data_IF_845642637537
#
_entry.id   IF_845642637537
#
_cell.length_a   1.000
_cell.length_b   1.000
_cell.length_c   1.000
_cell.angle_alpha   90.00
_cell.angle_beta   90.00
_cell.angle_gamma   90.00
#
_symmetry.space_group_name_H-M   'P 1'
#
loop_
_entity.id
_entity.type
_entity.pdbx_description
1 polymer ?
#
# COMPACT_ATOMS: atom_id res chain seq x y z
N UNK A 1 -55.17 -33.92 -27.81
CA UNK A 1 -56.24 -34.35 -27.67
C UNK A 1 -56.38 -33.71 -26.22
N UNK A 2 -57.91 -32.51 -26.66
CA UNK A 2 -58.69 -32.14 -25.50
C UNK A 2 -58.34 -31.06 -24.46
N UNK A 3 -58.20 -29.69 -24.85
CA UNK A 3 -59.84 -28.74 -24.26
C UNK A 3 -59.67 -28.08 -23.25
N UNK A 4 -59.84 -26.79 -23.15
CA UNK A 4 -60.45 -26.09 -22.14
C UNK A 4 -60.64 -25.82 -21.12
N UNK A 5 -60.76 -24.50 -20.54
CA UNK A 5 -61.70 -24.25 -19.36
C UNK A 5 -61.28 -22.49 -19.13
N UNK A 6 -61.75 -21.86 -20.19
CA UNK A 6 -61.83 -20.18 -19.76
C UNK A 6 -62.63 -20.02 -18.53
N UNK A 7 -62.60 -19.07 -17.50
CA UNK A 7 -63.70 -18.58 -16.91
C UNK A 7 -63.28 -17.02 -16.27
N UNK A 8 -62.77 -15.95 -16.57
CA UNK A 8 -63.11 -14.09 -15.87
C UNK A 8 -64.75 -14.16 -15.52
N UNK A 9 -65.25 -14.32 -14.35
CA UNK A 9 -65.46 -12.22 -14.17
C UNK A 9 -65.50 -12.23 -12.53
N UNK A 10 -66.18 -10.98 -12.53
CA UNK A 10 -65.95 -9.78 -13.19
C UNK A 10 -66.04 -8.57 -12.26
N UNK A 11 -65.60 -6.94 -13.10
CA UNK A 11 -65.86 -5.80 -12.65
C UNK A 11 -66.73 -5.67 -11.73
N UNK A 12 -66.15 -4.49 -9.96
CA UNK A 12 -66.76 -4.03 -9.52
C UNK A 12 -66.23 -2.62 -9.44
N UNK A 13 -66.81 -1.10 -9.60
CA UNK A 13 -66.89 -0.03 -9.48
C UNK A 13 -67.07 0.67 -7.82
N UNK A 14 -65.82 1.82 -8.26
CA UNK A 14 -65.93 2.78 -7.13
C UNK A 14 -66.12 2.88 -5.86
N UNK A 15 -65.30 3.36 -5.28
CA UNK A 15 -65.60 4.18 -4.04
C UNK A 15 -64.25 5.76 -4.09
N UNK A 16 -64.58 7.19 -4.25
CA UNK A 16 -63.56 7.66 -4.49
C UNK A 16 -63.76 8.25 -2.93
N UNK A 17 -62.73 8.45 -1.58
CA UNK A 17 -62.76 9.29 -0.54
C UNK A 17 -61.43 10.19 -0.10
N UNK A 18 -61.56 11.08 0.11
CA UNK A 18 -60.89 12.46 0.25
C UNK A 18 -59.58 11.67 1.11
N UNK A 19 -58.83 12.87 0.24
CA UNK A 19 -57.40 12.69 0.96
C UNK A 19 -56.96 13.40 2.11
N UNK A 20 -56.08 12.68 3.16
CA UNK A 20 -55.86 13.29 4.22
C UNK A 20 -54.78 13.92 3.84
N UNK A 21 -53.77 15.40 3.86
CA UNK A 21 -52.38 15.12 3.90
C UNK A 21 -51.72 15.19 5.33
N UNK A 22 -50.89 14.35 5.41
CA UNK A 22 -50.63 14.09 6.65
C UNK A 22 -49.48 12.90 6.36
N UNK A 23 -49.14 12.56 5.59
CA UNK A 23 -48.03 11.11 5.30
C UNK A 23 -46.66 11.15 4.85
N UNK A 24 -46.84 12.73 4.06
CA UNK A 24 -45.22 13.43 3.49
C UNK A 24 -43.82 13.66 4.53
N UNK A 25 -44.02 14.03 5.60
CA UNK A 25 -43.01 14.23 6.27
C UNK A 25 -42.68 13.03 6.84
N UNK A 26 -42.91 11.92 7.39
CA UNK A 26 -42.71 10.62 7.86
C UNK A 26 -41.36 10.04 7.35
N UNK A 27 -41.81 9.95 5.73
CA UNK A 27 -41.22 9.69 4.30
C UNK A 27 -39.34 10.06 4.15
N UNK A 28 -39.75 11.40 4.68
CA UNK A 28 -38.44 12.39 4.76
C UNK A 28 -37.18 11.97 5.62
N UNK A 29 -37.86 12.02 6.94
CA UNK A 29 -36.96 11.37 7.86
C UNK A 29 -36.38 10.07 8.16
N UNK A 30 -36.83 9.30 7.19
CA UNK A 30 -36.47 7.93 6.94
C UNK A 30 -35.47 7.50 6.27
N UNK A 31 -35.87 8.08 5.11
CA UNK A 31 -34.58 8.44 4.12
C UNK A 31 -33.03 9.24 4.84
N UNK A 32 -33.52 10.45 5.65
CA UNK A 32 -32.22 11.12 6.27
C UNK A 32 -31.57 10.36 7.28
N UNK A 33 -32.50 9.27 8.00
CA UNK A 33 -32.00 8.18 8.96
C UNK A 33 -31.04 7.32 8.59
N UNK A 34 -31.47 6.64 7.13
CA UNK A 34 -30.31 5.84 6.53
C UNK A 34 -29.82 6.30 5.55
N UNK A 35 -29.62 7.84 5.37
CA UNK A 35 -28.38 8.42 4.65
C UNK A 35 -27.24 8.64 5.37
N UNK A 36 -27.65 8.76 7.11
CA UNK A 36 -26.50 9.15 8.07
C UNK A 36 -26.20 7.78 8.54
N UNK A 37 -26.96 6.25 8.45
CA UNK A 37 -26.43 4.97 8.93
C UNK A 37 -25.48 4.59 8.13
N UNK A 38 -25.47 5.06 6.61
CA UNK A 38 -25.14 4.15 5.29
C UNK A 38 -23.43 5.01 5.59
N UNK A 39 -23.26 6.71 6.04
CA UNK A 39 -22.22 7.24 6.22
C UNK A 39 -21.79 7.06 7.58
N UNK A 40 -22.09 5.99 8.69
CA UNK A 40 -21.40 5.56 9.93
C UNK A 40 -20.73 4.06 9.40
N UNK A 41 -21.52 3.37 8.22
CA UNK A 41 -20.45 2.55 7.82
C UNK A 41 -19.90 2.68 6.77
N UNK A 42 -19.51 3.81 6.23
CA UNK A 42 -18.35 4.10 5.14
C UNK A 42 -17.19 4.32 6.38
N UNK A 43 -17.13 4.92 7.54
CA UNK A 43 -16.35 5.16 8.21
C UNK A 43 -15.57 4.19 8.92
N UNK A 44 -16.30 2.54 8.82
CA UNK A 44 -16.00 1.92 9.58
C UNK A 44 -15.08 0.89 8.37
N UNK A 45 -15.06 1.22 7.28
CA UNK A 45 -14.13 0.33 6.10
C UNK A 45 -12.76 1.56 6.03
N UNK A 46 -13.34 2.27 6.29
CA UNK A 46 -11.80 3.05 6.32
C UNK A 46 -10.52 3.32 7.73
N UNK A 47 -11.28 2.67 8.51
CA UNK A 47 -10.39 2.04 9.64
C UNK A 47 -9.68 0.42 9.47
N UNK A 48 -9.65 -0.30 8.71
CA UNK A 48 -8.72 -1.03 8.04
C UNK A 48 -7.94 -0.40 6.85
N UNK A 49 -6.70 -0.47 8.42
CA UNK A 49 -4.92 0.20 7.63
C UNK A 49 -5.07 -0.93 6.28
N UNK A 50 -4.56 -0.29 5.24
CA UNK A 50 -3.88 -0.47 3.71
C UNK A 50 -3.30 -1.82 3.96
N UNK A 51 -3.26 -3.27 3.29
CA UNK A 51 -2.58 -4.43 3.52
C UNK A 51 -1.40 -4.77 3.13
N UNK A 52 -0.34 -3.68 3.88
CA UNK A 52 1.14 -3.67 3.40
C UNK A 52 1.91 -5.01 3.36
N UNK A 53 2.52 -4.87 2.25
CA UNK A 53 3.67 -5.84 2.49
C UNK A 53 5.01 -5.67 2.34
N UNK A 54 5.49 -6.07 3.07
CA UNK A 54 7.01 -5.93 3.57
C UNK A 54 8.45 -6.53 3.23
N UNK A 55 9.00 -6.42 2.12
CA UNK A 55 9.76 -7.29 1.82
C UNK A 55 11.38 -6.45 1.36
N UNK A 56 12.25 -7.01 2.13
CA UNK A 56 13.56 -5.90 2.15
C UNK A 56 13.98 -6.40 0.09
N UNK A 57 14.07 -7.47 -0.50
CA UNK A 57 14.68 -7.24 -1.95
C UNK A 57 14.06 -6.43 -2.74
N UNK A 58 12.50 -6.26 -2.78
CA UNK A 58 11.46 -5.21 -3.36
C UNK A 58 11.61 -4.20 -2.87
N UNK A 59 11.69 -3.40 -1.41
CA UNK A 59 11.86 -2.18 -0.84
C UNK A 59 12.93 -1.23 -1.19
N UNK A 60 14.34 -2.88 -1.45
CA UNK A 60 15.31 -2.04 -1.58
C UNK A 60 15.53 -1.76 -3.13
N UNK A 61 14.60 -1.98 -4.38
CA UNK A 61 14.63 -2.12 -5.42
C UNK A 61 14.29 -0.57 -5.52
N UNK A 62 12.47 -0.67 -5.00
CA UNK A 62 11.57 0.64 -5.17
C UNK A 62 13.04 1.64 -4.90
N UNK A 63 14.00 1.41 -3.54
CA UNK A 63 14.70 2.48 -3.15
C UNK A 63 15.39 3.40 -4.13
N UNK A 64 15.95 2.14 -4.77
CA UNK A 64 17.24 2.23 -5.95
C UNK A 64 16.34 3.00 -7.03
N UNK A 65 15.01 2.97 -7.41
CA UNK A 65 14.08 3.31 -8.26
C UNK A 65 14.31 4.80 -8.37
N UNK A 66 13.74 5.24 -6.62
CA UNK A 66 13.16 6.20 -6.02
C UNK A 66 14.10 7.70 -5.74
N UNK A 67 15.33 7.04 -5.40
CA UNK A 67 16.21 7.91 -4.41
C UNK A 67 16.72 8.97 -5.50
N UNK A 68 17.56 8.63 -7.01
CA UNK A 68 17.33 9.42 -7.41
C UNK A 68 16.29 10.48 -7.76
N UNK A 69 15.29 9.68 -8.30
CA UNK A 69 14.02 10.65 -8.51
C UNK A 69 13.53 11.77 -7.20
N UNK A 70 13.73 11.50 -5.98
CA UNK A 70 13.53 11.97 -5.18
C UNK A 70 14.40 13.42 -4.97
N UNK A 71 15.58 13.26 -5.20
CA UNK A 71 16.92 13.82 -5.16
C UNK A 71 16.65 14.82 -6.06
N UNK A 72 16.11 14.57 -7.46
CA UNK A 72 16.16 15.54 -8.21
C UNK A 72 15.08 16.58 -8.44
N UNK A 73 13.70 15.84 -7.45
CA UNK A 73 12.85 16.78 -7.20
C UNK A 73 12.73 17.57 -5.80
N UNK A 74 14.04 17.90 -5.07
CA UNK A 74 14.58 18.27 -4.23
C UNK A 74 13.45 17.40 -2.44
N UNK A 75 13.81 16.40 -3.12
CA UNK A 75 12.54 15.46 -1.97
C UNK A 75 13.72 14.90 -0.92
N UNK A 76 15.10 14.73 -1.37
CA UNK A 76 15.99 14.14 -0.94
C UNK A 76 16.27 13.81 0.83
N UNK A 77 17.33 13.52 1.22
CA UNK A 77 16.96 13.38 2.22
C UNK A 77 16.70 11.88 3.25
N UNK A 78 15.56 10.99 2.42
CA UNK A 78 15.01 10.29 3.10
C UNK A 78 13.97 10.08 3.99
N UNK A 79 13.45 11.28 3.24
CA UNK A 79 12.07 11.98 3.66
C UNK A 79 10.96 11.41 3.11
N UNK A 80 10.99 10.73 2.37
CA UNK A 80 10.18 9.96 1.63
C UNK A 80 10.10 8.32 1.37
N UNK A 81 9.00 7.52 1.93
CA UNK A 81 9.41 6.26 1.88
C UNK A 81 8.25 5.46 0.73
N UNK A 82 8.65 4.58 0.45
CA UNK A 82 8.02 3.67 -0.69
C UNK A 82 7.18 2.75 0.19
N UNK A 83 5.93 2.29 0.08
CA UNK A 83 5.35 1.55 0.79
C UNK A 83 4.25 0.21 -0.47
N UNK A 84 4.51 -0.58 -0.21
CA UNK A 84 4.16 -1.72 -0.91
C UNK A 84 2.37 -2.13 -0.23
N UNK A 85 1.73 -2.27 -1.14
CA UNK A 85 -0.27 -2.28 -0.98
C UNK A 85 -0.12 -3.82 -1.39
N UNK A 86 -0.85 -4.67 -1.11
CA UNK A 86 -1.30 -6.03 -1.70
C UNK A 86 -2.19 -5.71 -2.55
N UNK A 87 -1.88 -5.32 -3.71
CA UNK A 87 -3.63 -5.41 -4.64
C UNK A 87 -3.04 -5.81 -5.75
N UNK A 88 -3.90 -6.49 -6.72
CA UNK A 88 -3.61 -6.69 -7.91
C UNK A 88 -4.56 -5.69 -8.99
N UNK A 89 -4.75 -4.80 -8.23
CA UNK A 89 -4.92 -3.69 -9.43
C UNK A 89 -3.54 -2.44 -9.95
N UNK A 90 -3.39 -2.28 -10.74
CA UNK A 90 -2.46 -1.14 -11.18
C UNK A 90 -2.61 0.15 -10.31
N UNK A 91 -1.75 0.52 -9.39
CA UNK A 91 -1.94 1.89 -8.82
C UNK A 91 -0.60 2.48 -8.14
N UNK A 92 -0.71 3.69 -7.98
CA UNK A 92 0.36 4.13 -7.11
C UNK A 92 -0.17 5.59 -6.58
N UNK A 93 -0.11 5.70 -5.28
CA UNK A 93 -0.83 6.96 -4.76
C UNK A 93 0.16 7.52 -4.17
N UNK A 94 0.21 8.85 -2.86
CA UNK A 94 0.18 9.52 -2.14
C UNK A 94 -0.71 9.74 -1.15
N UNK A 95 -0.75 9.99 -0.03
CA UNK A 95 -1.76 10.02 1.17
C UNK A 95 -1.27 11.33 1.82
N UNK A 96 0.19 11.10 2.90
CA UNK A 96 0.69 12.03 3.34
C UNK A 96 1.87 13.10 3.33
N UNK A 97 1.81 12.92 1.88
CA UNK A 97 3.41 13.51 1.11
C UNK A 97 4.82 12.91 2.10
N UNK A 98 4.67 11.73 2.90
CA UNK A 98 6.19 11.66 3.20
C UNK A 98 6.06 9.93 2.43
N UNK A 99 4.85 9.18 2.29
CA UNK A 99 4.83 7.97 1.77
C UNK A 99 4.25 7.63 0.26
N UNK A 100 4.96 7.34 -0.41
CA UNK A 100 4.62 6.90 -2.10
C UNK A 100 3.45 5.16 -1.83
N UNK A 101 2.20 4.71 -2.09
CA UNK A 101 2.30 3.63 -1.81
C UNK A 101 1.93 3.10 -3.50
N UNK A 102 2.71 2.03 -3.48
CA UNK A 102 2.64 1.27 -4.68
C UNK A 102 2.11 -0.45 -4.67
N UNK A 103 0.94 -0.40 -5.74
CA UNK A 103 0.24 -1.66 -5.18
C UNK A 103 1.16 -3.01 -5.91
N UNK A 104 0.72 -4.13 -5.41
CA UNK A 104 1.53 -5.11 -6.39
C UNK A 104 1.46 -5.39 -7.66
N UNK A 105 0.23 -4.89 -8.12
CA UNK A 105 -0.75 -4.70 -9.39
C UNK A 105 0.43 -4.25 -10.31
N UNK A 106 0.74 -3.00 -10.05
CA UNK A 106 1.66 -2.25 -10.49
C UNK A 106 2.72 -2.68 -11.07
N UNK A 107 3.80 -3.40 -9.84
CA UNK A 107 5.02 -3.88 -9.92
C UNK A 107 4.58 -4.92 -10.97
N UNK A 108 3.58 -6.06 -10.71
CA UNK A 108 3.58 -7.36 -11.74
C UNK A 108 3.21 -6.85 -13.34
N UNK A 109 2.79 -5.94 -13.35
CA UNK A 109 2.17 -5.78 -14.62
C UNK A 109 3.19 -4.55 -15.33
N UNK A 110 3.99 -3.98 -14.59
CA UNK A 110 5.10 -3.15 -15.13
C UNK A 110 6.38 -4.13 -15.92
N UNK A 111 6.75 -4.14 -17.25
CA UNK A 111 7.74 -5.10 -18.39
C UNK A 111 8.94 -4.85 -17.73
N UNK A 112 9.05 -3.33 -17.62
CA UNK A 112 10.59 -2.86 -17.27
C UNK A 112 10.62 -1.78 -16.19
N UNK A 113 11.97 -1.77 -15.32
CA UNK A 113 12.22 -0.39 -14.08
C UNK A 113 11.71 0.87 -14.76
N UNK A 114 11.99 1.22 -15.99
CA UNK A 114 11.44 2.66 -16.35
C UNK A 114 10.08 2.69 -15.98
N UNK A 115 9.15 1.33 -16.48
CA UNK A 115 7.76 1.70 -16.23
C UNK A 115 7.58 2.64 -14.95
N UNK A 116 8.03 1.75 -13.97
CA UNK A 116 8.06 1.63 -12.11
C UNK A 116 8.48 3.14 -12.17
N UNK A 117 9.43 3.49 -12.63
CA UNK A 117 10.22 4.49 -12.23
C UNK A 117 9.56 5.79 -12.86
N UNK A 118 8.97 5.70 -13.78
CA UNK A 118 8.17 6.96 -14.74
C UNK A 118 6.95 7.18 -13.53
N UNK A 119 6.42 6.19 -13.04
CA UNK A 119 4.89 6.16 -11.97
C UNK A 119 5.48 6.83 -10.90
N UNK A 120 6.80 6.56 -10.02
CA UNK A 120 7.55 7.50 -8.96
C UNK A 120 7.63 8.65 -9.23
N UNK A 121 8.25 9.25 -10.56
CA UNK A 121 8.13 10.50 -10.93
C UNK A 121 7.14 11.36 -11.02
N UNK A 122 6.07 10.94 -11.31
CA UNK A 122 5.09 11.53 -11.87
C UNK A 122 4.25 11.39 -9.91
N UNK A 123 4.18 10.78 -9.28
CA UNK A 123 4.20 10.59 -7.97
C UNK A 123 4.91 11.95 -6.97
N UNK A 124 6.19 11.89 -7.17
CA UNK A 124 7.10 12.67 -6.83
C UNK A 124 6.84 13.96 -7.28
N UNK A 125 6.26 14.07 -8.69
CA UNK A 125 5.69 15.49 -8.90
C UNK A 125 4.54 16.09 -8.35
N UNK A 126 3.91 15.25 -7.84
CA UNK A 126 2.76 15.64 -6.72
C UNK A 126 3.30 15.96 -5.74
N UNK A 127 4.08 15.25 -4.76
CA UNK A 127 4.45 16.01 -3.81
C UNK A 127 5.31 17.17 -3.77
N UNK A 128 6.13 17.31 -5.26
CA UNK A 128 6.81 18.56 -5.16
C UNK A 128 5.96 20.05 -5.56
N UNK A 129 4.68 19.93 -5.91
CA UNK A 129 3.82 20.46 -6.36
C UNK A 129 2.83 20.69 -5.08
N UNK A 130 2.91 20.10 -4.12
CA UNK A 130 1.84 20.36 -2.75
C UNK A 130 0.48 20.20 -3.03
N UNK A 131 0.12 19.12 -4.33
CA UNK A 131 -1.15 18.96 -4.87
C UNK A 131 -1.91 18.09 -4.11
N UNK A 132 -1.54 17.89 -2.83
CA UNK A 132 -2.26 16.95 -1.88
C UNK A 132 -2.77 18.42 -0.73
N UNK A 133 -2.15 18.92 -0.07
CA UNK A 133 -1.91 20.15 0.25
C UNK A 133 -3.03 20.96 -0.34
N UNK A 134 -2.96 21.46 -1.19
CA UNK A 134 -3.66 22.20 -2.32
C UNK A 134 -5.15 21.56 -2.38
N UNK A 135 -5.30 20.28 -2.85
CA UNK A 135 -6.34 19.75 -2.87
C UNK A 135 -7.50 19.75 -1.38
N UNK A 136 -6.63 19.50 -0.28
CA UNK A 136 -7.36 19.39 1.17
C UNK A 136 -7.89 21.05 1.36
N UNK A 137 -7.02 21.91 1.30
CA UNK A 137 -7.55 23.05 1.01
C UNK A 137 -8.78 23.48 0.37
N UNK A 138 -8.32 23.23 -0.88
CA UNK A 138 -9.45 23.34 -1.89
C UNK A 138 -11.06 22.89 -1.33
N UNK A 139 -10.94 21.89 -1.03
CA UNK A 139 -12.35 20.86 -0.11
C UNK A 139 -12.58 21.61 1.15
N UNK A 140 -11.67 22.02 2.08
CA UNK A 140 -12.14 22.42 2.86
C UNK A 140 -12.71 23.77 2.42
N UNK A 141 -12.59 24.65 1.61
CA UNK A 141 -13.22 26.17 1.49
C UNK A 141 -14.59 25.75 0.33
N UNK A 142 -14.52 25.06 -0.29
CA UNK A 142 -15.17 24.27 -0.92
C UNK A 142 -16.93 23.71 -0.33
N UNK A 143 -16.40 22.99 0.68
CA UNK A 143 -17.61 22.58 1.64
C UNK A 143 -18.21 23.84 2.48
N UNK A 144 -17.36 25.07 2.52
CA UNK A 144 -18.05 26.17 3.20
C UNK A 144 -18.73 27.14 2.57
N UNK A 145 -18.46 27.24 1.19
CA UNK A 145 -19.08 27.54 0.01
C UNK A 145 -20.34 27.10 -0.22
N UNK A 146 -20.08 25.73 -0.52
CA UNK A 146 -21.52 24.41 -0.78
C UNK A 146 -22.34 24.51 0.53
N UNK A 147 -21.81 24.45 1.84
CA UNK A 147 -22.71 25.22 2.83
C UNK A 147 -23.50 26.33 2.72
N UNK A 148 -22.82 27.38 2.45
CA UNK A 148 -23.29 28.49 2.47
C UNK A 148 -24.20 28.78 1.42
N UNK A 149 -23.82 28.18 0.25
CA UNK A 149 -25.14 27.79 -0.99
C UNK A 149 -26.70 27.44 -0.95
N UNK A 150 -26.05 26.25 0.38
CA UNK A 150 -27.37 25.57 0.64
C UNK A 150 -28.40 26.51 1.24
N UNK A 151 -27.44 27.15 2.22
CA UNK A 151 -28.60 28.04 3.15
C UNK A 151 -28.90 29.26 2.46
N UNK A 152 -28.04 29.27 1.48
CA UNK A 152 -28.68 30.71 0.71
C UNK A 152 -29.85 30.04 -0.24
N UNK A 153 -29.79 28.92 -0.96
CA UNK A 153 -30.67 28.02 -1.78
C UNK A 153 -31.81 27.81 -0.87
N UNK A 154 -31.76 27.66 0.23
CA UNK A 154 -32.66 27.07 1.05
C UNK A 154 -33.69 28.62 1.09
N UNK A 155 -33.21 29.35 1.35
CA UNK A 155 -33.86 30.54 1.48
C UNK A 155 -34.32 31.05 -0.23
N UNK A 156 -33.80 30.76 -0.91
CA UNK A 156 -34.43 31.37 -2.06
C UNK A 156 -35.50 30.33 -2.91
N UNK A 157 -35.46 28.85 -2.29
CA UNK A 157 -36.31 27.98 -2.53
C UNK A 157 -37.41 28.14 -1.77
N UNK A 158 -37.66 29.16 -0.93
CA UNK A 158 -38.96 29.48 0.17
C UNK A 158 -39.55 30.50 -1.03
N UNK A 159 -38.58 31.42 -1.70
CA UNK A 159 -39.02 32.20 -2.14
C UNK A 159 -39.54 32.27 -4.34
N UNK A 160 -39.52 30.49 -4.26
CA UNK A 160 -39.70 30.27 -5.69
C UNK A 160 -39.11 30.02 -6.61
N UNK A 161 -37.49 29.83 -6.38
CA UNK A 161 -36.68 29.54 -7.33
C UNK A 161 -35.48 28.54 -6.89
N UNK A 162 -35.77 27.13 -6.04
CA UNK A 162 -34.26 27.26 -5.09
C UNK A 162 -33.87 26.09 -5.69
N UNK A 163 -34.48 25.15 -5.69
CA UNK A 163 -33.85 23.36 -6.52
C UNK A 163 -32.62 23.72 -7.60
N UNK A 164 -33.00 24.78 -8.93
CA UNK A 164 -32.59 24.55 -10.04
C UNK A 164 -31.02 25.34 -9.80
N UNK A 165 -30.31 25.95 -8.73
CA UNK A 165 -29.90 26.77 -8.61
C UNK A 165 -28.61 26.12 -7.99
N UNK A 166 -29.60 25.41 -6.82
CA UNK A 166 -28.90 24.41 -5.67
C UNK A 166 -28.10 23.41 -6.27
N UNK A 167 -28.57 23.11 -7.40
CA UNK A 167 -28.09 21.88 -8.53
C UNK A 167 -26.83 22.30 -9.49
N UNK A 168 -27.06 24.01 -10.30
CA UNK A 168 -26.23 24.56 -11.01
C UNK A 168 -24.88 24.78 -10.11
N UNK A 169 -25.26 25.46 -8.21
CA UNK A 169 -23.98 25.40 -7.83
C UNK A 169 -22.75 24.47 -7.47
N UNK A 170 -24.10 23.46 -7.49
CA UNK A 170 -22.97 22.05 -6.89
C UNK A 170 -21.90 21.58 -8.29
N UNK A 171 -22.62 21.29 -9.37
CA UNK A 171 -22.00 21.35 -10.93
C UNK A 171 -20.90 21.85 -11.06
N UNK A 172 -21.01 23.44 -10.91
CA UNK A 172 -19.77 24.30 -11.43
C UNK A 172 -18.56 24.05 -10.31
N UNK A 173 -18.95 23.98 -9.02
CA UNK A 173 -17.96 23.64 -8.20
C UNK A 173 -17.05 22.18 -8.75
N UNK A 174 -17.51 21.14 -9.12
CA UNK A 174 -17.48 20.00 -9.26
C UNK A 174 -16.50 19.92 -10.56
N UNK A 175 -17.24 20.83 -11.45
CA UNK A 175 -16.32 21.07 -13.20
C UNK A 175 -15.47 21.76 -12.65
N UNK A 176 -14.91 22.69 -11.61
CA UNK A 176 -14.08 23.32 -11.09
C UNK A 176 -12.77 22.53 -10.56
N UNK A 177 -13.11 21.35 -9.75
CA UNK A 177 -12.50 20.66 -9.07
C UNK A 177 -11.41 19.92 -10.49
N UNK A 178 -12.97 19.11 -11.18
CA UNK A 178 -11.87 18.41 -12.13
C UNK A 178 -10.99 18.86 -12.64
N UNK A 179 -11.46 20.42 -13.42
CA UNK A 179 -10.65 20.96 -14.05
C UNK A 179 -8.82 21.72 -13.27
N UNK A 180 -9.32 21.99 -12.38
CA UNK A 180 -7.62 21.75 -11.19
C UNK A 180 -6.90 20.73 -11.29
N UNK A 181 -7.86 19.21 -11.25
CA UNK A 181 -7.20 18.15 -11.24
C UNK A 181 -6.66 18.05 -12.48
N UNK A 182 -6.53 18.33 -13.80
CA UNK A 182 -6.46 17.79 -14.62
C UNK A 182 -5.39 18.75 -14.78
N UNK A 183 -5.06 19.45 -14.32
CA UNK A 183 -3.58 21.01 -14.11
C UNK A 183 -2.78 20.73 -13.46
N UNK A 184 -3.28 19.93 -12.09
CA UNK A 184 -2.38 19.13 -11.46
C UNK A 184 -1.76 17.88 -12.04
N UNK A 185 -2.45 17.10 -12.48
CA UNK A 185 -2.01 15.74 -13.23
C UNK A 185 -0.96 16.43 -14.48
N UNK A 186 -1.45 17.26 -15.17
CA UNK A 186 -0.09 17.88 -16.04
C UNK A 186 1.21 18.34 -15.75
N UNK A 187 0.92 19.21 -15.06
CA UNK A 187 1.88 19.75 -14.08
C UNK A 187 2.48 18.66 -13.41
N UNK A 188 2.02 17.72 -12.78
CA UNK A 188 3.10 16.37 -12.58
C UNK A 188 3.95 15.71 -13.27
N UNK A 189 3.28 15.31 -14.94
CA UNK A 189 3.62 14.41 -15.82
C UNK A 189 5.12 15.92 -16.15
N UNK A 190 5.08 17.11 -16.22
CA UNK A 190 5.63 17.59 -16.66
C UNK A 190 7.26 17.70 -15.63
N UNK A 191 6.45 17.85 -14.30
CA UNK A 191 8.13 17.58 -12.73
C UNK A 191 8.12 16.50 -13.41
N UNK A 192 7.59 15.19 -13.82
CA UNK A 192 7.92 13.75 -13.28
C UNK A 192 9.12 13.49 -14.69
N UNK A 193 9.08 14.31 -15.83
CA UNK A 193 9.80 14.04 -17.15
C UNK A 193 10.94 14.79 -16.76
N UNK A 194 11.04 16.30 -16.39
CA UNK A 194 11.93 17.19 -15.61
C UNK A 194 13.07 16.05 -14.91
N UNK A 195 12.37 15.64 -13.49
CA UNK A 195 13.36 14.25 -12.66
C UNK A 195 14.14 13.57 -13.64
N UNK A 196 12.88 12.79 -14.54
CA UNK A 196 13.97 11.98 -15.31
C UNK A 196 14.74 12.06 -16.11
N UNK A 197 14.69 13.16 -16.50
CA UNK A 197 15.86 14.08 -17.50
C UNK A 197 16.81 14.29 -16.96
N UNK A 198 16.48 15.08 -15.78
CA UNK A 198 17.56 15.49 -14.92
C UNK A 198 18.62 14.17 -14.07
N UNK A 199 17.99 13.01 -14.28
CA UNK A 199 18.82 12.27 -13.93
C UNK A 199 19.50 10.93 -14.72
N UNK A 200 19.18 11.53 -16.00
CA UNK A 200 19.41 10.90 -17.29
C UNK A 200 18.64 9.70 -17.84
N UNK A 201 17.72 9.39 -17.59
CA UNK A 201 16.55 8.59 -17.46
C UNK A 201 15.17 8.61 -18.54
N UNK A 202 15.20 7.74 -19.26
CA UNK A 202 13.78 7.62 -19.82
C UNK A 202 12.76 8.41 -20.02
N UNK A 203 12.14 8.80 -20.59
CA UNK A 203 10.31 9.05 -20.24
C UNK A 203 9.50 8.46 -21.10
N UNK A 204 9.82 7.12 -21.85
CA UNK A 204 9.07 6.04 -22.42
C UNK A 204 8.31 5.30 -21.49
N UNK A 205 9.06 4.98 -19.96
CA UNK A 205 8.42 3.84 -19.66
C UNK A 205 7.09 4.88 -19.03
N UNK A 206 7.36 6.07 -18.71
CA UNK A 206 5.77 7.01 -18.21
C UNK A 206 4.55 6.78 -19.53
N UNK A 207 4.90 7.23 -20.22
CA UNK A 207 4.80 7.14 -21.69
C UNK A 207 3.49 5.89 -21.95
N UNK A 208 4.44 4.88 -21.65
CA UNK A 208 3.75 3.31 -22.00
C UNK A 208 2.25 3.30 -20.99
N UNK A 209 3.19 3.48 -19.81
CA UNK A 209 2.29 3.36 -19.14
C UNK A 209 0.83 3.74 -18.70
N UNK A 210 0.91 5.35 -19.24
CA UNK A 210 -0.13 6.38 -19.27
C UNK A 210 -1.12 5.66 -20.60
N UNK A 211 -0.15 5.38 -21.80
CA UNK A 211 -0.82 5.22 -23.52
C UNK A 211 -1.80 4.05 -22.69
N UNK A 212 -1.06 2.91 -22.05
CA UNK A 212 -2.02 1.42 -21.31
C UNK A 212 -3.30 1.73 -21.17
N UNK A 213 -3.38 2.61 -20.40
CA UNK A 213 -4.75 3.22 -19.63
C UNK A 213 -5.31 4.55 -20.31
N UNK A 214 -5.18 4.69 -21.45
CA UNK A 214 -5.54 6.23 -22.20
C UNK A 214 -7.15 5.76 -23.28
N UNK A 215 -7.66 4.60 -23.35
CA UNK A 215 -8.75 3.86 -23.38
C UNK A 215 -9.72 3.49 -22.58
N UNK A 216 -9.15 3.50 -21.69
CA UNK A 216 -10.29 3.27 -20.39
C UNK A 216 -10.40 4.76 -19.50
N UNK A 217 -10.32 5.84 -19.98
CA UNK A 217 -11.06 7.12 -20.14
C UNK A 217 -12.71 7.21 -20.54
N UNK A 218 -12.96 6.43 -21.49
CA UNK A 218 -14.18 6.64 -21.80
C UNK A 218 -15.22 5.97 -21.35
N UNK A 219 -14.25 4.89 -20.30
CA UNK A 219 -15.40 3.81 -19.89
C UNK A 219 -16.09 4.96 -18.37
N UNK A 220 -17.41 3.85 -17.90
CA UNK A 220 -17.71 4.85 -16.86
C UNK A 220 -16.82 4.81 -15.80
N UNK A 221 -16.92 5.57 -14.62
CA UNK A 221 -16.41 5.47 -13.43
C UNK A 221 -16.28 3.97 -12.76
N UNK A 222 -17.38 3.20 -12.52
CA UNK A 222 -17.46 2.06 -12.18
C UNK A 222 -16.43 1.09 -13.13
N UNK A 223 -16.21 1.19 -14.37
CA UNK A 223 -15.28 0.49 -15.26
C UNK A 223 -13.81 0.59 -15.46
N UNK A 224 -13.62 1.67 -14.89
CA UNK A 224 -12.22 2.52 -15.32
C UNK A 224 -11.30 1.62 -14.07
N UNK A 225 -9.69 1.21 -14.57
CA UNK A 225 -8.91 1.14 -13.66
C UNK A 225 -8.70 2.23 -12.25
N UNK A 226 -8.95 1.80 -11.41
CA UNK A 226 -8.43 2.54 -9.82
C UNK A 226 -7.33 3.74 -10.35
N UNK A 227 -6.49 3.20 -11.46
CA UNK A 227 -4.93 4.41 -11.50
C UNK A 227 -5.83 5.48 -12.53
N UNK A 228 -7.06 5.34 -13.16
CA UNK A 228 -7.31 6.31 -14.39
C UNK A 228 -8.23 7.17 -13.38
N UNK A 229 -9.09 6.41 -12.55
CA UNK A 229 -9.82 7.35 -11.64
C UNK A 229 -9.09 8.55 -10.30
N UNK A 230 -8.00 7.78 -9.90
CA UNK A 230 -6.95 8.79 -9.45
C UNK A 230 -6.34 9.40 -9.77
N UNK A 231 -5.67 9.42 -11.37
CA UNK A 231 -4.76 9.70 -12.15
C UNK A 231 -5.70 9.92 -13.71
N UNK A 232 -6.82 10.87 -13.79
CA UNK A 232 -7.30 10.95 -15.44
C UNK A 232 -6.51 10.85 -16.39
N UNK A 233 -6.24 9.95 -17.30
CA UNK A 233 -5.08 9.90 -18.81
C UNK A 233 -5.82 10.27 -20.00
N UNK A 234 -5.92 11.89 -19.79
CA UNK A 234 -6.95 12.72 -20.86
C UNK A 234 -5.47 12.02 -22.30
N UNK A 235 -6.83 12.35 -23.23
CA UNK A 235 -5.68 12.01 -24.77
C UNK A 235 -4.67 13.48 -24.83
N UNK A 236 -5.09 14.52 -24.56
CA UNK A 236 -3.95 15.34 -24.95
C UNK A 236 -3.11 15.44 -23.78
N UNK A 237 -3.39 15.17 -22.78
CA UNK A 237 -1.81 14.48 -21.59
C UNK A 237 -1.01 13.76 -22.31
N UNK A 238 -1.59 12.25 -22.65
CA UNK A 238 -0.38 11.76 -23.47
C UNK A 238 0.14 12.31 -24.81
N UNK A 239 -0.84 12.74 -25.51
CA UNK A 239 -0.18 13.81 -26.75
C UNK A 239 0.84 14.51 -26.07
N UNK A 240 1.04 15.59 -25.19
CA UNK A 240 1.60 16.28 -24.47
C UNK A 240 3.22 15.86 -23.71
N UNK A 241 2.84 14.91 -23.30
CA UNK A 241 3.86 14.34 -22.50
C UNK A 241 4.69 13.13 -23.79
N UNK A 242 4.14 12.58 -24.91
CA UNK A 242 5.19 12.16 -25.67
C UNK A 242 5.63 13.35 -26.22
N UNK A 243 5.54 14.39 -26.76
CA UNK A 243 6.04 15.18 -27.40
C UNK A 243 7.06 16.01 -26.55
N UNK A 244 7.26 16.12 -25.40
CA UNK A 244 8.46 16.36 -24.23
C UNK A 244 9.18 15.06 -24.24
N UNK A 245 8.51 13.97 -24.14
CA UNK A 245 9.71 12.89 -23.70
C UNK A 245 10.07 13.17 -24.93
N UNK A 246 9.90 12.78 -26.18
CA UNK A 246 10.75 12.32 -27.58
C UNK A 246 11.39 13.28 -27.36
N UNK A 247 11.72 14.83 -26.95
CA UNK A 247 12.90 15.60 -27.11
C UNK A 247 13.12 15.33 -26.51
N UNK A 248 13.65 14.34 -25.26
CA UNK A 248 14.63 14.59 -24.15
C UNK A 248 15.85 13.45 -25.03
N UNK A 249 17.28 13.87 -24.47
CA UNK A 249 18.18 13.03 -25.18
C UNK A 249 17.97 11.44 -24.69
N UNK A 250 17.51 11.56 -23.56
CA UNK A 250 17.41 10.03 -23.30
C UNK A 250 16.75 9.28 -23.16
N UNK A 251 15.53 10.42 -24.22
CA UNK A 251 14.30 8.69 -24.48
C UNK A 251 14.59 7.41 -25.08
N UNK A 252 15.42 7.45 -25.78
CA UNK A 252 16.27 6.36 -26.31
C UNK A 252 16.98 5.18 -25.54
N UNK A 253 17.15 5.59 -24.17
CA UNK A 253 17.90 4.81 -23.06
C UNK A 253 16.93 4.09 -22.55
N UNK A 254 17.40 2.62 -22.55
CA UNK A 254 17.12 1.51 -22.17
C UNK A 254 17.71 1.39 -19.99
N UNK A 255 16.79 0.41 -19.41
CA UNK A 255 17.39 -0.33 -18.64
C UNK A 255 18.45 -1.20 -18.37
N UNK A 256 19.73 -0.97 -17.80
CA UNK A 256 20.82 -1.45 -17.61
C UNK A 256 20.26 -3.02 -17.47
N UNK A 257 20.87 -4.20 -18.19
CA UNK A 257 20.74 -5.82 -18.07
C UNK A 257 20.44 -5.98 -16.10
N UNK A 258 21.25 -5.36 -15.48
CA UNK A 258 21.09 -5.92 -14.24
C UNK A 258 20.12 -5.21 -13.09
N UNK A 259 19.42 -4.05 -13.86
CA UNK A 259 18.55 -3.80 -13.29
C UNK A 259 17.22 -4.18 -13.90
N UNK A 260 17.02 -4.82 -14.95
CA UNK A 260 15.98 -5.28 -15.41
C UNK A 260 15.74 -6.95 -15.56
N UNK A 261 17.16 -7.61 -14.78
CA UNK A 261 16.97 -9.10 -14.25
C UNK A 261 16.45 -8.61 -12.15
N UNK A 262 16.70 -7.35 -11.83
CA UNK A 262 16.34 -7.07 -10.46
C UNK A 262 14.55 -6.90 -10.34
N UNK A 263 14.14 -6.14 -11.38
CA UNK A 263 12.79 -6.51 -11.64
C UNK A 263 12.03 -7.23 -12.19
N UNK A 264 12.82 -8.08 -13.16
CA UNK A 264 11.98 -9.56 -13.34
C UNK A 264 12.05 -10.37 -12.31
N UNK A 265 13.19 -10.28 -11.01
CA UNK A 265 13.28 -11.47 -10.01
C UNK A 265 11.79 -10.78 -9.17
N UNK A 266 11.91 -9.48 -8.80
CA UNK A 266 10.91 -9.17 -8.27
C UNK A 266 9.67 -9.49 -8.45
N UNK A 267 8.95 -9.48 -9.76
CA UNK A 267 7.62 -10.10 -10.65
C UNK A 267 7.73 -11.27 -10.67
N UNK A 268 8.96 -11.78 -10.37
CA UNK A 268 8.88 -13.49 -10.22
C UNK A 268 8.51 -13.81 -8.81
N UNK A 269 8.93 -12.91 -7.75
CA UNK A 269 8.66 -13.16 -6.55
C UNK A 269 7.35 -13.09 -6.16
N UNK A 270 6.79 -11.71 -6.65
CA UNK A 270 5.23 -11.67 -6.53
C UNK A 270 4.37 -12.54 -6.82
N UNK A 271 4.67 -12.96 -7.97
CA UNK A 271 3.76 -13.43 -8.99
C UNK A 271 3.90 -15.00 -8.11
N UNK A 272 4.62 -15.33 -8.00
CA UNK A 272 5.01 -16.58 -6.68
C UNK A 272 4.47 -16.65 -5.22
N UNK A 273 4.76 -15.99 -4.89
CA UNK A 273 3.61 -15.34 -3.31
C UNK A 273 2.26 -15.44 -3.45
N UNK A 274 1.83 -14.15 -4.65
CA UNK A 274 0.76 -13.95 -5.01
C UNK A 274 -0.33 -14.75 -5.55
N UNK A 275 0.06 -15.60 -6.48
CA UNK A 275 -0.72 -15.74 -7.69
C UNK A 275 -0.74 -17.81 -7.87
N UNK A 276 -2.31 -18.37 -7.61
CA UNK A 276 -1.98 -19.77 -7.42
C UNK A 276 -0.53 -20.44 -8.07
N UNK A 277 -0.65 -21.35 -7.32
CA UNK A 277 0.86 -22.23 -8.58
C UNK A 277 0.87 -21.99 -9.56
N UNK A 278 -0.79 -23.12 -10.25
CA UNK A 278 -0.92 -23.60 -12.13
C UNK A 278 -0.21 -22.70 -12.70
N UNK A 279 -0.92 -20.92 -12.16
CA UNK A 279 -0.97 -20.00 -12.48
C UNK A 279 0.96 -19.50 -13.14
N UNK A 280 1.47 -19.36 -12.06
CA UNK A 280 3.10 -19.35 -11.78
C UNK A 280 3.94 -20.36 -13.30
N UNK A 281 3.27 -21.78 -12.81
CA UNK A 281 3.94 -22.79 -13.38
C UNK A 281 3.40 -22.38 -15.03
N UNK A 282 2.62 -22.16 -15.54
CA UNK A 282 2.53 -21.86 -16.89
C UNK A 282 3.07 -20.29 -17.42
N UNK A 283 2.82 -19.56 -17.05
CA UNK A 283 3.78 -18.15 -16.90
C UNK A 283 5.48 -18.55 -16.56
N UNK A 284 6.05 -19.05 -16.33
CA UNK A 284 7.25 -19.63 -16.40
C UNK A 284 7.32 -21.27 -16.38
N UNK A 285 7.09 -21.42 -17.68
CA UNK A 285 7.18 -22.81 -17.59
C UNK A 285 8.78 -23.23 -17.37
N UNK A 286 8.82 -24.85 -17.47
CA UNK A 286 10.13 -25.35 -17.30
C UNK A 286 11.06 -24.75 -18.49
N UNK A 287 10.94 -24.95 -19.60
CA UNK A 287 11.50 -24.71 -20.60
C UNK A 287 12.26 -22.66 -20.16
N UNK A 288 11.99 -22.31 -19.83
CA UNK A 288 12.43 -21.29 -19.09
C UNK A 288 13.48 -21.54 -18.00
N UNK A 289 14.56 -21.33 -18.56
CA UNK A 289 16.00 -21.85 -17.56
C UNK A 289 16.17 -19.92 -16.94
N UNK A 290 15.53 -19.03 -16.98
CA UNK A 290 16.08 -17.51 -16.67
C UNK A 290 16.01 -17.94 -14.94
N UNK A 291 16.69 -17.10 -14.15
CA UNK A 291 17.12 -17.06 -12.47
C UNK A 291 15.95 -16.60 -12.71
N UNK A 292 14.68 -15.46 -13.17
CA UNK A 292 13.08 -15.09 -12.35
C UNK A 292 12.68 -16.10 -12.92
N UNK A 293 12.48 -17.29 -13.63
CA UNK A 293 11.45 -18.22 -14.23
C UNK A 293 11.71 -19.65 -12.88
N UNK A 294 13.19 -19.45 -12.87
CA UNK A 294 13.55 -20.47 -11.70
C UNK A 294 12.84 -20.13 -10.15
N UNK A 295 13.23 -18.58 -10.12
CA UNK A 295 13.03 -18.21 -8.55
C UNK A 295 10.91 -18.18 -8.38
N UNK A 296 10.43 -17.72 -9.66
CA UNK A 296 9.06 -18.18 -9.59
C UNK A 296 8.92 -19.06 -9.20
N UNK A 297 9.34 -20.36 -9.84
CA UNK A 297 8.89 -21.81 -9.60
C UNK A 297 9.16 -22.61 -8.50
N UNK A 298 10.29 -21.84 -7.83
CA UNK A 298 11.14 -22.79 -5.99
C UNK A 298 9.61 -22.34 -5.57
N UNK A 299 9.25 -20.87 -5.36
CA UNK A 299 7.92 -20.40 -4.84
C UNK A 299 6.54 -21.30 -4.44
N UNK A 300 6.36 -21.28 -6.15
CA UNK A 300 5.37 -21.96 -6.71
C UNK A 300 5.29 -23.56 -5.85
N UNK A 301 6.60 -24.33 -6.33
CA UNK A 301 6.69 -25.50 -5.75
C UNK A 301 6.06 -25.84 -4.13
N UNK A 302 7.12 -24.43 -3.53
CA UNK A 302 6.98 -24.86 -2.14
C UNK A 302 5.11 -24.96 -1.62
N UNK A 303 4.21 -23.42 -2.06
CA UNK A 303 3.21 -23.46 -1.98
C UNK A 303 2.24 -24.62 -2.26
N UNK A 304 2.77 -25.04 -4.02
CA UNK A 304 2.01 -26.61 -4.04
C UNK A 304 1.75 -27.06 -3.07
N UNK A 305 2.72 -27.88 -2.22
CA UNK A 305 2.79 -29.21 -1.60
C UNK A 305 3.44 -28.81 -0.32
N UNK A 306 3.32 -27.32 0.20
CA UNK A 306 3.43 -26.99 1.78
C UNK A 306 4.46 -27.58 2.75
N UNK A 307 4.89 -28.13 3.70
CA UNK A 307 5.96 -28.76 3.98
C UNK A 307 6.63 -30.20 3.02
N UNK A 308 5.59 -30.39 2.50
CA UNK A 308 5.94 -31.67 1.51
C UNK A 308 6.63 -31.55 0.45
N UNK A 309 6.54 -30.60 -0.04
CA UNK A 309 7.05 -29.66 -1.29
C UNK A 309 8.26 -28.92 -0.46
N UNK A 310 8.90 -28.70 0.10
CA UNK A 310 10.00 -28.15 1.58
C UNK A 310 11.15 -29.03 0.38
N UNK A 311 11.45 -30.42 0.11
CA UNK A 311 12.45 -30.83 -0.50
C UNK A 311 12.94 -30.30 -2.10
N UNK A 312 11.74 -30.17 -2.68
CA UNK A 312 11.85 -30.33 -3.86
C UNK A 312 11.98 -28.61 -3.94
N UNK A 313 11.48 -27.51 -3.97
CA UNK A 313 11.67 -26.75 -3.14
C UNK A 313 13.05 -26.13 -3.23
N UNK A 314 13.73 -26.29 -1.92
CA UNK A 314 15.02 -26.51 -1.19
C UNK A 314 16.20 -26.66 -2.30
N UNK A 315 15.46 -27.61 -3.44
CA UNK A 315 16.40 -28.26 -4.37
C UNK A 315 16.67 -27.36 -5.47
N UNK A 316 15.29 -26.64 -5.89
CA UNK A 316 15.21 -25.30 -6.71
C UNK A 316 16.17 -24.69 -6.46
N UNK A 317 16.17 -24.19 -5.09
CA UNK A 317 17.13 -22.74 -4.62
C UNK A 317 18.15 -23.18 -4.36
N UNK A 318 18.61 -24.39 -3.79
CA UNK A 318 20.11 -24.58 -4.28
C UNK A 318 20.99 -24.41 -5.57
N UNK A 319 19.61 -25.10 -6.39
CA UNK A 319 20.31 -24.42 -7.90
C UNK A 319 21.01 -22.52 -8.43
N UNK A 320 19.42 -22.11 -7.21
CA UNK A 320 19.62 -20.55 -7.75
C UNK A 320 20.93 -19.96 -7.18
N UNK A 321 21.14 -20.66 -5.64
CA UNK A 321 22.30 -20.56 -5.24
C UNK A 321 23.66 -20.66 -5.88
N UNK A 322 24.03 -21.83 -6.66
CA UNK A 322 24.88 -21.93 -7.90
C UNK A 322 25.10 -20.96 -8.56
N UNK A 323 24.06 -20.41 -9.01
CA UNK A 323 23.76 -19.49 -10.24
C UNK A 323 24.39 -17.62 -9.45
N UNK A 324 24.19 -17.41 -8.34
CA UNK A 324 23.82 -16.62 -7.59
C UNK A 324 24.58 -16.84 -6.11
N UNK A 325 25.54 -16.97 -5.93
CA UNK A 325 25.79 -17.61 -4.11
C UNK A 325 25.64 -15.97 -3.56
N UNK A 326 26.02 -14.91 -4.03
CA UNK A 326 26.49 -13.74 -2.96
C UNK A 326 24.88 -12.87 -3.37
N UNK A 327 24.06 -13.73 -3.29
CA UNK A 327 22.44 -12.70 -3.54
C UNK A 327 21.64 -13.18 -2.29
N UNK A 328 21.52 -12.29 -1.19
CA UNK A 328 21.66 -12.62 0.00
C UNK A 328 20.15 -13.40 -0.07
N UNK A 329 18.67 -12.94 -0.82
CA UNK A 329 17.39 -12.81 -0.98
C UNK A 329 16.81 -14.47 -1.46
N UNK A 330 17.93 -15.45 -1.72
CA UNK A 330 17.88 -16.61 -1.92
C UNK A 330 18.07 -17.37 -0.58
N UNK A 331 18.79 -17.01 0.17
CA UNK A 331 19.23 -17.57 1.30
C UNK A 331 17.90 -16.97 2.17
N UNK A 332 17.65 -16.41 2.32
CA UNK A 332 16.07 -15.59 2.86
C UNK A 332 15.46 -16.33 2.62
N UNK A 333 14.72 -16.96 1.11
CA UNK A 333 13.86 -17.65 0.91
C UNK A 333 13.91 -19.06 1.44
N UNK A 334 15.26 -19.30 1.21
CA UNK A 334 15.83 -20.84 2.01
C UNK A 334 15.16 -20.81 3.65
N UNK A 335 15.07 -19.84 4.07
CA UNK A 335 15.50 -19.43 5.13
C UNK A 335 13.45 -19.81 5.49
N UNK A 336 12.91 -18.73 5.12
CA UNK A 336 11.20 -18.62 5.75
C UNK A 336 10.89 -20.30 4.94
N UNK A 337 11.08 -20.50 4.27
CA UNK A 337 11.00 -21.79 3.86
C UNK A 337 10.63 -23.11 4.89
N UNK A 338 12.22 -23.00 5.00
CA UNK A 338 12.35 -23.64 6.60
C UNK A 338 11.49 -23.49 8.13
N UNK A 339 11.40 -22.38 8.04
CA UNK A 339 10.73 -21.60 9.45
C UNK A 339 9.05 -22.41 8.89
N UNK A 340 8.42 -21.54 7.69
CA UNK A 340 7.33 -22.01 7.37
C UNK A 340 7.00 -23.88 7.73
N UNK A 341 8.29 -24.52 7.58
CA UNK A 341 8.21 -26.23 7.66
C UNK A 341 8.38 -26.36 9.41
N UNK A 342 8.58 -26.27 10.32
CA UNK A 342 9.09 -26.13 11.72
C UNK A 342 10.27 -26.56 12.05
N UNK A 343 11.39 -26.07 10.48
CA UNK A 343 12.62 -26.35 10.61
C UNK A 343 13.86 -25.39 10.94
N UNK A 344 13.23 -25.03 12.14
CA UNK A 344 13.77 -23.78 13.20
C UNK A 344 15.45 -23.47 12.75
N UNK A 345 16.10 -24.65 13.01
CA UNK A 345 17.53 -24.78 13.03
C UNK A 345 18.27 -24.54 11.50
N UNK A 346 17.54 -25.03 10.64
CA UNK A 346 18.01 -24.99 9.25
C UNK A 346 17.64 -23.04 8.82
N UNK A 347 16.57 -23.09 9.25
CA UNK A 347 16.44 -21.65 9.40
C UNK A 347 17.23 -20.96 9.52
N UNK A 348 17.67 -20.93 10.69
CA UNK A 348 19.06 -19.87 11.58
C UNK A 348 20.01 -19.92 11.05
N UNK A 349 20.37 -21.22 10.11
CA UNK A 349 21.80 -21.15 8.96
C UNK A 349 21.58 -20.37 8.30
N UNK A 350 20.51 -20.32 7.36
CA UNK A 350 20.01 -19.52 6.31
C UNK A 350 19.87 -18.61 6.79
N UNK A 351 19.03 -17.81 7.31
CA UNK A 351 18.83 -16.70 7.80
C UNK A 351 20.74 -15.42 8.24
N UNK A 352 21.55 -16.38 9.17
CA UNK A 352 22.62 -15.53 9.39
C UNK A 352 23.43 -15.38 7.85
N UNK A 353 23.64 -16.04 7.05
CA UNK A 353 23.97 -16.23 5.87
C UNK A 353 23.60 -15.07 4.97
N UNK A 354 22.45 -14.92 4.91
CA UNK A 354 21.16 -13.67 4.16
C UNK A 354 22.24 -12.75 4.99
N UNK A 355 22.18 -12.32 6.18
CA UNK A 355 22.23 -11.55 7.03
C UNK A 355 23.52 -10.87 7.01
N UNK A 356 24.44 -11.84 6.44
CA UNK A 356 25.77 -11.52 6.15
C UNK A 356 26.53 -11.23 5.17
N UNK A 357 25.18 -11.43 4.17
CA UNK A 357 25.30 -10.63 2.90
C UNK A 357 24.51 -9.42 2.29
N UNK A 358 23.64 -8.82 3.51
CA UNK A 358 23.18 -7.67 3.61
C UNK A 358 22.75 -7.47 4.98
N UNK A 359 23.83 -6.82 6.00
CA UNK A 359 24.11 -6.93 7.41
C UNK A 359 22.97 -5.43 7.71
N UNK A 360 22.79 -4.81 6.65
CA UNK A 360 21.44 -4.05 6.33
C UNK A 360 20.15 -3.98 7.07
N UNK A 361 19.84 -5.31 6.44
CA UNK A 361 18.92 -5.86 6.46
C UNK A 361 17.92 -6.43 7.83
N UNK A 362 17.54 -5.05 8.26
CA UNK A 362 16.63 -5.18 9.49
C UNK A 362 15.40 -6.54 9.57
N UNK A 363 14.92 -5.96 8.51
CA UNK A 363 13.81 -7.45 8.55
C UNK A 363 14.65 -8.69 8.17
N UNK A 364 15.40 -9.47 7.36
CA UNK A 364 16.09 -10.37 7.78
C UNK A 364 16.44 -10.90 8.96
N UNK A 365 17.09 -9.53 9.43
CA UNK A 365 17.64 -9.74 11.20
C UNK A 365 16.38 -10.03 12.18
N UNK A 366 15.53 -9.52 11.79
CA UNK A 366 14.29 -9.74 12.61
C UNK A 366 13.34 -11.31 12.46
N UNK A 367 13.73 -11.60 11.27
CA UNK A 367 13.31 -13.20 10.57
C UNK A 367 14.75 -13.95 11.62
N UNK A 368 15.70 -13.66 11.52
CA UNK A 368 16.98 -14.35 11.85
C UNK A 368 16.54 -14.23 13.73
N UNK A 369 16.16 -13.27 14.23
CA UNK A 369 15.46 -13.67 15.62
C UNK A 369 14.49 -14.49 16.04
N UNK A 370 13.14 -14.36 15.39
CA UNK A 370 12.57 -15.19 15.09
C UNK A 370 12.27 -16.88 15.10
N UNK A 371 13.30 -17.26 14.30
CA UNK A 371 14.34 -18.34 14.03
C UNK A 371 14.88 -18.80 15.19
N UNK A 372 15.47 -18.00 15.86
CA UNK A 372 16.34 -18.18 17.35
C UNK A 372 15.33 -18.70 17.90
N UNK A 373 14.57 -17.50 18.16
CA UNK A 373 12.98 -17.92 19.29
C UNK A 373 12.57 -19.12 19.23
N UNK A 374 12.06 -19.80 17.98
CA UNK A 374 11.72 -20.70 17.69
C UNK A 374 12.55 -22.50 17.87
N UNK A 375 14.21 -22.23 18.56
CA UNK A 375 14.43 -23.48 18.90
C UNK A 375 14.31 -23.53 20.71
N UNK A 376 13.88 -22.73 21.17
CA UNK A 376 13.23 -22.42 22.46
C UNK A 376 14.22 -23.10 23.60
N UNK A 377 15.44 -22.07 23.33
CA UNK A 377 16.72 -22.58 24.35
C UNK A 377 17.45 -21.07 24.90
N UNK A 378 17.30 -21.08 26.05
CA UNK A 378 17.97 -19.72 26.47
C UNK A 378 19.07 -19.19 26.16
N UNK A 379 19.85 -19.67 25.71
CA UNK A 379 21.09 -18.80 24.56
C UNK A 379 20.27 -18.75 23.34
N UNK A 380 19.47 -19.20 22.62
CA UNK A 380 19.02 -18.55 21.24
C UNK A 380 18.34 -17.28 21.76
N UNK A 381 17.62 -17.35 23.05
CA UNK A 381 16.67 -16.62 23.31
C UNK A 381 17.17 -15.20 23.58
N UNK A 382 18.48 -15.11 23.73
CA UNK A 382 19.61 -14.28 24.25
C UNK A 382 20.38 -13.49 22.95
N UNK A 383 20.46 -14.39 22.22
CA UNK A 383 21.33 -13.77 20.53
C UNK A 383 19.70 -13.42 19.77
N UNK A 384 18.94 -13.64 19.97
CA UNK A 384 17.67 -12.95 19.33
C UNK A 384 17.01 -12.05 20.02
N UNK A 385 17.13 -11.75 21.42
CA UNK A 385 16.82 -10.35 22.05
C UNK A 385 17.91 -9.20 21.71
N UNK A 386 19.55 -9.74 21.07
CA UNK A 386 20.26 -9.13 20.65
C UNK A 386 20.22 -8.25 19.30
N UNK A 387 19.37 -9.00 18.19
CA UNK A 387 18.91 -9.00 16.78
C UNK A 387 17.89 -8.04 17.40
N UNK A 388 16.93 -8.41 17.53
CA UNK A 388 15.35 -7.30 18.03
C UNK A 388 15.97 -6.17 18.36
N UNK A 389 16.49 -6.04 19.25
CA UNK A 389 17.04 -4.45 19.75
C UNK A 389 17.59 -3.62 18.52
N UNK A 390 18.86 -4.40 18.01
CA UNK A 390 19.19 -3.86 17.01
C UNK A 390 18.18 -3.17 15.83
N UNK A 391 17.60 -4.42 15.42
CA UNK A 391 16.31 -4.03 14.39
C UNK A 391 15.34 -2.92 14.79
N UNK A 392 15.05 -2.78 16.00
CA UNK A 392 14.66 -1.73 16.64
C UNK A 392 15.13 -0.46 16.56
N UNK A 393 16.51 -0.06 16.95
CA UNK A 393 17.70 0.75 17.09
C UNK A 393 17.61 1.34 15.61
N UNK A 394 18.00 0.33 14.51
CA UNK A 394 17.95 0.72 12.74
C UNK A 394 16.50 1.11 12.65
N UNK A 395 15.47 0.53 12.55
CA UNK A 395 13.82 0.90 12.22
C UNK A 395 13.35 2.37 12.77
N UNK A 396 14.16 2.66 14.36
CA UNK A 396 13.51 4.25 14.54
C UNK A 396 14.69 5.36 14.03
N UNK A 397 15.50 4.95 13.26
CA UNK A 397 16.32 5.83 12.92
C UNK A 397 15.98 5.79 11.93
N UNK A 398 15.48 5.00 10.98
CA UNK A 398 14.76 5.19 9.76
C UNK A 398 13.68 5.40 9.68
N UNK A 399 12.61 5.88 10.85
CA UNK A 399 11.21 6.44 11.06
C UNK A 399 10.62 5.58 10.39
N UNK A 400 10.79 4.10 11.14
CA UNK A 400 9.96 2.65 10.48
C UNK A 400 9.71 1.76 11.42
N UNK A 401 8.80 2.35 12.56
CA UNK A 401 8.85 1.57 13.47
C UNK A 401 7.79 0.01 12.89
N UNK A 402 8.22 -1.27 13.42
CA UNK A 402 7.45 -2.47 13.29
C UNK A 402 6.67 -3.17 14.44
N UNK A 403 5.46 -2.76 14.31
CA UNK A 403 4.96 -3.66 15.17
C UNK A 403 5.35 -4.95 15.94
N UNK A 404 5.27 -5.49 14.82
CA UNK A 404 6.06 -7.53 14.70
C UNK A 404 7.48 -7.54 15.16
N UNK A 405 8.14 -6.46 15.17
CA UNK A 405 9.48 -6.34 15.71
C UNK A 405 8.81 -6.38 17.26
N UNK A 406 8.40 -5.62 17.66
CA UNK A 406 8.30 -5.19 19.17
C UNK A 406 7.53 -6.61 19.91
N UNK A 407 7.09 -6.97 18.94
CA UNK A 407 6.18 -8.04 19.64
C UNK A 407 6.76 -9.57 19.87
N UNK A 408 7.96 -9.66 18.66
CA UNK A 408 9.07 -10.72 19.37
C UNK A 408 9.93 -10.53 20.36
N UNK A 409 10.02 -8.97 20.27
CA UNK A 409 11.04 -8.81 21.68
C UNK A 409 10.12 -9.24 22.60
N UNK A 410 9.10 -8.62 23.04
CA UNK A 410 8.16 -8.97 24.14
C UNK A 410 8.31 -10.17 24.49
N UNK A 411 7.95 -11.19 23.79
CA UNK A 411 8.34 -13.15 23.81
C UNK A 411 9.63 -13.25 23.74
N UNK A 412 10.36 -12.82 23.13
CA UNK A 412 12.02 -13.00 24.10
C UNK A 412 12.12 -12.51 25.46
N UNK A 413 11.45 -11.17 26.25
CA UNK A 413 12.21 -10.55 27.03
C UNK A 413 10.94 -11.60 28.21
N UNK A 414 10.38 -12.18 27.97
CA UNK A 414 9.22 -12.83 28.89
C UNK A 414 9.60 -14.02 28.81
N UNK A 415 10.19 -15.09 27.85
CA UNK A 415 11.01 -16.04 27.87
C UNK A 415 12.41 -15.85 28.85
N UNK A 416 12.76 -15.17 28.86
CA UNK A 416 13.81 -14.62 29.99
C UNK A 416 13.49 -14.38 31.00
N UNK A 417 12.23 -14.23 31.83
CA UNK A 417 11.71 -13.83 33.32
C UNK A 417 11.31 -12.18 33.09
N UNK A 418 11.86 -11.54 32.18
CA UNK A 418 12.17 -10.39 32.47
C UNK A 418 10.17 -9.54 32.03
N UNK A 419 9.46 -9.37 32.67
CA UNK A 419 8.26 -9.10 32.61
C UNK A 419 8.25 -7.65 32.14
N UNK A 420 8.79 -6.49 33.10
CA UNK A 420 8.56 -5.52 33.32
C UNK A 420 8.92 -4.69 31.35
N UNK A 421 9.91 -5.58 31.28
CA UNK A 421 10.73 -4.95 30.12
C UNK A 421 9.71 -5.71 28.62
N UNK A 422 9.17 -6.92 28.95
CA UNK A 422 8.18 -7.59 27.98
C UNK A 422 7.07 -6.44 27.98
N UNK A 423 6.36 -6.06 28.84
CA UNK A 423 5.17 -4.52 28.86
C UNK A 423 5.48 -3.60 28.70
N UNK A 424 6.65 -3.37 28.83
CA UNK A 424 7.06 -1.76 28.06
C UNK A 424 7.06 -2.46 25.93
N UNK A 425 7.38 -3.59 25.55
CA UNK A 425 7.60 -3.64 24.46
C UNK A 425 6.20 -4.01 23.54
N UNK A 426 5.37 -4.61 24.58
CA UNK A 426 4.01 -4.76 24.32
C UNK A 426 3.41 -3.18 24.30
N UNK A 427 4.08 -2.15 24.91
CA UNK A 427 3.48 -1.43 24.66
C UNK A 427 3.71 -0.46 23.59
N UNK A 428 5.19 -0.42 23.30
CA UNK A 428 5.59 0.11 21.90
C UNK A 428 5.02 -0.56 20.45
N UNK A 429 4.80 -2.22 20.62
CA UNK A 429 3.94 -2.67 19.66
C UNK A 429 2.59 -2.02 19.55
N UNK A 430 1.76 -1.96 20.34
CA UNK A 430 0.50 -1.01 20.50
C UNK A 430 0.43 0.12 19.98
N UNK A 431 1.30 1.46 20.61
CA UNK A 431 1.80 2.22 19.92
C UNK A 431 2.00 2.63 18.51
N UNK A 432 2.75 1.72 18.07
CA UNK A 432 3.53 1.26 16.44
C UNK A 432 2.32 0.59 15.80
N UNK A 433 1.29 0.18 16.30
CA UNK A 433 -0.06 -0.26 15.64
C UNK A 433 -1.16 1.12 15.81
N UNK A 434 -1.19 1.83 16.01
CA UNK A 434 -2.07 3.47 16.25
C UNK A 434 -2.80 2.96 17.62
N UNK A 435 -2.62 1.89 18.28
CA UNK A 435 -3.42 1.32 19.33
C UNK A 435 -3.03 2.34 20.51
N UNK A 436 -3.28 3.27 20.95
CA UNK A 436 -2.68 4.38 21.84
C UNK A 436 -3.35 4.04 23.40
N UNK A 437 -4.54 3.41 23.41
CA UNK A 437 -5.72 3.13 24.50
C UNK A 437 -4.73 2.11 24.88
N UNK A 438 -4.66 1.24 24.52
CA UNK A 438 -3.69 -0.61 24.70
C UNK A 438 -2.11 0.11 25.08
N UNK A 439 -1.46 0.82 24.36
CA UNK A 439 0.08 1.17 24.64
C UNK A 439 0.07 2.08 26.04
N UNK A 440 -0.89 2.67 26.12
CA UNK A 440 -1.04 3.31 27.51
C UNK A 440 -1.16 2.53 28.83
N UNK A 441 -2.15 0.95 28.74
CA UNK A 441 -2.02 0.71 29.85
C UNK A 441 -1.07 -0.39 30.20
N UNK A 442 -0.20 -0.63 28.75
CA UNK A 442 0.88 -1.83 29.09
C UNK A 442 2.41 -0.94 29.41
N UNK A 443 2.37 0.66 28.97
CA UNK A 443 2.87 1.71 29.57
C UNK A 443 2.93 1.51 31.07
N UNK A 444 2.19 1.95 31.29
CA UNK A 444 1.46 1.65 32.87
C UNK A 444 1.92 1.36 33.91
N UNK A 445 1.31 -0.46 33.59
CA UNK A 445 1.88 -1.87 33.72
C UNK A 445 3.36 -1.76 33.90
N UNK A 446 4.14 -1.66 32.86
CA UNK A 446 5.69 -1.44 32.46
C UNK A 446 6.41 -0.68 33.75
N UNK A 447 6.04 0.64 33.75
CA UNK A 447 6.59 1.47 34.36
C UNK A 447 6.55 1.49 36.07
N UNK A 448 5.56 0.72 36.03
CA UNK A 448 5.47 0.38 37.88
C UNK A 448 6.41 -0.45 38.91
N UNK A 449 6.94 -1.21 37.59
CA UNK A 449 8.00 -2.43 38.01
C UNK A 449 9.30 -2.00 37.44
N UNK A 450 9.60 -0.71 36.03
CA UNK A 450 10.85 -0.65 36.06
C UNK A 450 11.99 0.23 36.82
N UNK A 451 13.06 0.33 36.77
CA UNK A 451 13.74 1.57 37.41
C UNK A 451 13.78 2.38 36.83
N UNK A 452 12.67 3.33 38.29
CA UNK A 452 12.66 4.71 38.17
C UNK A 452 13.57 5.36 37.49
N UNK A 453 13.35 6.72 36.22
CA UNK A 453 14.54 7.13 35.62
C UNK A 453 15.84 6.33 34.25
N UNK A 454 15.35 5.23 34.42
CA UNK A 454 15.81 4.50 33.04
C UNK A 454 14.85 4.79 32.22
N UNK A 455 16.06 4.55 30.52
CA UNK A 455 15.09 4.89 29.35
C UNK A 455 14.19 4.06 28.92
N UNK A 456 13.97 3.02 29.60
CA UNK A 456 12.65 2.59 29.37
C UNK A 456 11.80 2.88 30.14
N UNK A 457 11.98 3.27 31.70
CA UNK A 457 10.83 3.98 32.52
C UNK A 457 10.73 5.57 31.45
N UNK A 458 11.67 6.45 30.94
CA UNK A 458 10.82 7.46 30.67
C UNK A 458 10.09 7.21 29.39
N UNK A 459 10.56 6.42 28.62
CA UNK A 459 9.95 6.31 27.45
C UNK A 459 8.00 5.72 27.51
N UNK A 460 8.42 5.03 28.80
CA UNK A 460 7.06 4.66 29.37
C UNK A 460 6.51 5.81 29.67
N UNK A 461 6.77 6.44 30.15
CA UNK A 461 6.02 7.92 30.60
C UNK A 461 5.95 8.72 29.64
N UNK A 462 6.74 9.31 28.48
CA UNK A 462 6.17 9.50 27.61
C UNK A 462 4.83 8.80 26.35
N UNK A 463 4.76 7.58 26.21
CA UNK A 463 3.75 7.06 26.04
C UNK A 463 2.42 7.79 26.66
N UNK A 464 2.30 7.53 28.18
CA UNK A 464 1.72 7.60 28.78
C UNK A 464 0.96 8.97 28.84
N UNK A 465 1.99 10.21 28.63
CA UNK A 465 1.26 11.28 28.42
C UNK A 465 1.28 11.92 26.86
N UNK A 466 1.11 10.68 25.71
CA UNK A 466 1.06 11.05 24.37
C UNK A 466 -0.62 10.99 24.39
N UNK A 467 -1.07 11.97 23.36
CA UNK A 467 -2.41 12.66 23.84
C UNK A 467 -2.62 12.57 22.25
N UNK A 468 -3.63 12.45 21.54
CA UNK A 468 -4.16 11.92 20.58
C UNK A 468 -4.90 13.12 20.12
N UNK A 469 -5.05 14.51 20.51
CA UNK A 469 -5.79 15.26 20.36
C UNK A 469 -4.93 16.64 19.88
N UNK A 470 -4.17 16.48 19.13
CA UNK A 470 -3.44 17.91 18.56
C UNK A 470 -3.25 17.49 16.69
#
# INVERSE_FOLDING_TARGET
MITQGDRRPPKQMRSRRAGSPGRACGFAWLLVSALMVQSSLSTMVAAQGLPLIRDREIERLLSDYASPIFEAAGLGGGRITIRIVRSNVFNAFVVDGKNVYVHTGALTQSQTPNQIIGVIAHEAGHIAGGDLAALRERIRRDQTKILLMRILGIGAAIAGGGAAAVAAGDELVLRSLLAERRAQESAADQRGLRYLNRTGQSGRGMLETFRRFQQQEFLSARNQDPFVRSHPVAANRVALLQDRASKSPYFGKRDTPRLQLRHDMMRAKLSGYLERPATVFNRYPRSDNSIPARYARAVATFFRGGPKGLPSALAQIDQLLKMQPKYPYFWELRGDFQMRSGRAGGAVKAFRKALSLDPKATLIRSQLANALLALNTKPATEEALGHLKRSIRDDRVAEDPKPGTYRSLANAYYRLGRRPEADAAIAEAHFASGNVTQAKIFAKRAKAALKRGSPTWRRMDELIAFNTEK
#
